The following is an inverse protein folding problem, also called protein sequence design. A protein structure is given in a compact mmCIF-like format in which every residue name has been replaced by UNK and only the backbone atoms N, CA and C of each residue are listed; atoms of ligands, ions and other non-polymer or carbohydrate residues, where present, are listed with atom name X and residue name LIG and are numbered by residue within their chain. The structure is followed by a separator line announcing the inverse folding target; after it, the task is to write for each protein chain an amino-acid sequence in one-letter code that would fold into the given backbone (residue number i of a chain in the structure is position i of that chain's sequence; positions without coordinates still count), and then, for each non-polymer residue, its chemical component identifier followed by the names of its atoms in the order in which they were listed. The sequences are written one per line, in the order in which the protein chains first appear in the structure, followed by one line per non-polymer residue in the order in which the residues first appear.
data_IF_249920490184
#
_entry.id   IF_249920490184
#
_cell.length_a   1.000
_cell.length_b   1.000
_cell.length_c   1.000
_cell.angle_alpha   90.00
_cell.angle_beta   90.00
_cell.angle_gamma   90.00
#
_symmetry.space_group_name_H-M   'P 1'
#
loop_
_entity.id
_entity.type
_entity.pdbx_description
1 polymer ?
#
# COMPACT_ATOMS: atom_id res chain seq x y z
N UNK A 1 1.21 -7.22 18.16
CA UNK A 1 2.39 -5.65 17.49
C UNK A 1 3.20 -5.93 16.82
N UNK A 2 3.44 -5.91 15.16
CA UNK A 2 4.52 -6.36 14.61
C UNK A 2 5.95 -5.17 15.25
N UNK A 3 6.64 -5.73 15.33
CA UNK A 3 7.81 -4.78 15.86
C UNK A 3 8.82 -4.62 14.57
N UNK A 4 8.57 -3.14 13.79
CA UNK A 4 8.48 -2.82 12.60
C UNK A 4 9.99 -2.76 12.66
N UNK A 5 10.94 -2.99 11.28
CA UNK A 5 12.19 -2.41 11.08
C UNK A 5 12.74 -1.24 10.90
N UNK A 6 13.95 -0.83 11.59
CA UNK A 6 14.14 0.81 11.21
C UNK A 6 14.98 0.51 10.02
N UNK A 7 14.87 1.62 9.11
CA UNK A 7 16.21 2.00 8.03
C UNK A 7 16.50 3.39 8.34
N UNK A 8 17.70 3.70 7.30
CA UNK A 8 18.30 5.41 7.44
C UNK A 8 18.19 5.29 5.91
N UNK A 9 17.80 6.88 5.97
CA UNK A 9 17.07 7.59 4.48
C UNK A 9 18.72 8.73 4.59
N UNK A 10 19.48 8.37 3.35
CA UNK A 10 20.50 9.40 3.14
C UNK A 10 20.71 9.70 1.56
N UNK A 11 21.37 10.67 1.44
CA UNK A 11 21.74 10.78 -0.15
C UNK A 11 21.96 12.87 0.00
N UNK A 12 22.45 12.85 -1.28
CA UNK A 12 22.95 14.58 -1.45
C UNK A 12 21.91 15.25 -1.66
N UNK A 13 22.36 16.20 -0.49
CA UNK A 13 21.12 17.62 -0.27
C UNK A 13 20.09 16.96 0.28
N UNK A 14 20.32 15.83 0.93
CA UNK A 14 19.31 15.07 2.27
C UNK A 14 19.91 15.00 3.58
N UNK A 15 19.17 15.78 4.41
CA UNK A 15 19.52 15.42 6.05
C UNK A 15 19.44 13.78 6.67
N UNK A 16 20.17 13.06 6.93
CA UNK A 16 19.80 11.54 7.22
C UNK A 16 18.84 11.41 8.23
N UNK A 17 17.40 10.53 7.66
CA UNK A 17 16.27 10.52 8.96
C UNK A 17 17.11 8.94 9.19
N UNK A 18 16.57 8.63 10.12
CA UNK A 18 16.66 7.17 10.61
C UNK A 18 15.05 6.70 10.83
N UNK A 19 13.91 6.09 10.20
CA UNK A 19 12.44 5.76 10.31
C UNK A 19 12.27 4.40 10.45
N UNK A 20 11.00 3.91 11.46
CA UNK A 20 10.57 2.56 11.10
C UNK A 20 9.74 2.17 9.56
N UNK A 21 10.42 1.44 8.70
CA UNK A 21 10.26 0.89 7.46
C UNK A 21 9.09 -0.47 7.67
N UNK A 22 7.77 0.19 7.73
CA UNK A 22 6.25 -0.55 7.85
C UNK A 22 5.59 0.06 7.15
N UNK A 23 3.98 -0.73 6.48
CA UNK A 23 3.13 0.18 5.77
C UNK A 23 2.56 0.47 7.09
N UNK A 24 1.12 1.66 6.64
CA UNK A 24 0.08 1.56 7.64
C UNK A 24 -0.85 1.02 7.46
N UNK A 25 -1.61 1.07 8.57
CA UNK A 25 -2.88 0.42 8.24
C UNK A 25 -4.16 1.58 8.66
N UNK A 26 -5.09 1.81 7.55
CA UNK A 26 -6.11 2.99 7.84
C UNK A 26 -7.16 1.90 8.05
N UNK A 27 -7.75 2.77 8.93
CA UNK A 27 -9.21 2.23 9.30
C UNK A 27 -10.13 3.92 8.88
N UNK A 28 -11.37 4.26 8.56
CA UNK A 28 -11.61 5.23 8.27
C UNK A 28 -12.91 5.02 7.58
N UNK A 29 -13.33 6.34 6.97
CA UNK A 29 -14.68 6.32 6.20
C UNK A 29 -14.80 7.26 5.01
N UNK A 30 -15.70 6.88 3.82
CA UNK A 30 -15.42 7.85 2.82
C UNK A 30 -16.45 9.16 3.26
N UNK A 31 -16.02 10.31 3.22
CA UNK A 31 -17.03 11.27 3.05
C UNK A 31 -18.10 11.06 2.52
N UNK A 32 -19.25 11.41 2.93
CA UNK A 32 -20.69 11.17 2.55
C UNK A 32 -21.36 9.90 2.85
N UNK A 33 -20.41 8.61 3.35
CA UNK A 33 -20.81 7.41 3.41
C UNK A 33 -20.50 6.90 5.28
N UNK A 34 -20.61 7.51 6.03
CA UNK A 34 -19.89 7.73 7.31
C UNK A 34 -20.27 6.32 8.19
N UNK A 35 -21.59 5.37 7.52
CA UNK A 35 -22.19 4.26 8.44
C UNK A 35 -21.24 3.15 7.40
N UNK A 36 -20.54 3.38 6.51
CA UNK A 36 -19.54 2.53 5.86
C UNK A 36 -17.87 2.94 6.05
N UNK A 37 -17.83 2.55 7.10
CA UNK A 37 -16.39 2.53 6.95
C UNK A 37 -15.47 1.79 6.38
N UNK A 38 -14.46 1.51 6.30
CA UNK A 38 -13.13 0.71 6.03
C UNK A 38 -12.40 0.85 6.76
N UNK A 39 -11.83 -0.65 6.98
CA UNK A 39 -11.15 -1.19 7.83
C UNK A 39 -9.57 -1.78 7.28
N UNK A 40 -9.02 -2.25 8.31
CA UNK A 40 -7.55 -2.59 7.94
C UNK A 40 -6.90 -2.21 5.90
N UNK A 41 -7.29 -1.18 5.90
CA UNK A 41 -6.51 -0.86 4.56
C UNK A 41 -4.92 -0.26 4.88
N UNK A 42 -4.23 -1.53 3.96
CA UNK A 42 -2.42 -1.60 4.00
C UNK A 42 -2.36 -0.44 3.28
N UNK A 43 -1.37 0.70 3.46
CA UNK A 43 -0.92 1.50 2.96
C UNK A 43 0.62 1.60 2.71
N UNK A 44 1.32 2.06 1.52
CA UNK A 44 2.56 2.59 2.30
C UNK A 44 2.89 3.67 1.71
N UNK A 45 3.73 4.10 2.50
CA UNK A 45 4.61 5.78 2.57
C UNK A 45 5.42 5.49 1.03
N UNK A 46 4.41 7.01 0.64
CA UNK A 46 5.62 7.04 -0.70
C UNK A 46 6.20 8.45 -0.39
N UNK A 47 5.98 8.65 0.81
CA UNK A 47 6.51 10.47 0.92
C UNK A 47 7.87 10.71 2.13
N UNK A 48 9.37 11.03 1.82
CA UNK A 48 10.33 10.37 2.69
C UNK A 48 10.37 12.13 3.49
N UNK A 49 10.00 12.83 2.73
CA UNK A 49 10.32 14.29 3.44
C UNK A 49 9.25 15.12 4.00
N UNK A 50 8.15 14.16 4.24
CA UNK A 50 7.11 14.60 5.36
C UNK A 50 6.91 13.63 6.20
N UNK A 51 6.59 14.20 7.57
CA UNK A 51 6.81 13.53 8.86
C UNK A 51 5.07 13.58 9.16
N UNK A 52 4.60 12.41 9.89
CA UNK A 52 3.51 12.35 10.27
C UNK A 52 3.56 11.99 11.74
N UNK A 53 2.66 12.79 12.82
CA UNK A 53 2.50 12.75 13.82
C UNK A 53 1.77 11.91 14.52
N UNK A 54 1.19 11.54 15.64
CA UNK A 54 -0.19 11.01 16.38
C UNK A 54 -1.00 12.40 15.96
N UNK A 55 -0.55 13.54 16.85
CA UNK A 55 -0.90 15.08 17.03
C UNK A 55 -1.52 15.25 15.83
N UNK A 56 -1.66 14.91 14.52
CA UNK A 56 -1.75 15.19 13.08
C UNK A 56 -2.86 14.68 12.76
N UNK A 57 -3.36 13.36 13.76
CA UNK A 57 -4.85 12.57 13.36
C UNK A 57 -5.47 13.26 14.73
N UNK A 58 -5.40 14.65 14.99
CA UNK A 58 -6.24 15.46 15.93
C UNK A 58 -6.81 16.70 15.31
N UNK A 59 -7.84 17.07 14.47
CA UNK A 59 -8.72 16.00 14.16
C UNK A 59 -8.58 14.85 13.39
N UNK A 60 -9.16 13.79 12.89
CA UNK A 60 -8.60 12.47 11.85
C UNK A 60 -8.22 13.68 10.41
N UNK A 61 -7.12 12.57 10.20
CA UNK A 61 -6.45 13.00 8.85
C UNK A 61 -7.50 12.98 7.61
N UNK A 62 -7.72 13.92 6.57
CA UNK A 62 -8.72 13.52 5.40
C UNK A 62 -7.79 13.82 4.04
N UNK A 63 -7.93 12.60 3.34
CA UNK A 63 -7.25 12.35 1.98
C UNK A 63 -8.53 11.90 1.16
N UNK A 64 -7.51 12.31 -0.16
CA UNK A 64 -7.83 12.34 -1.48
C UNK A 64 -7.36 10.90 -2.37
N UNK A 65 -8.06 10.75 -3.01
CA UNK A 65 -7.55 9.50 -4.71
C UNK A 65 -7.74 10.56 -5.79
N UNK A 66 -7.90 11.55 -5.49
CA UNK A 66 -7.70 12.22 -7.07
C UNK A 66 -6.60 12.94 -7.57
N UNK A 67 -5.29 12.55 -6.97
CA UNK A 67 -4.00 12.69 -7.40
C UNK A 67 -3.24 11.93 -7.87
N UNK A 68 -2.62 11.64 -8.96
CA UNK A 68 -1.88 10.74 -9.29
C UNK A 68 -0.61 10.82 -8.96
N UNK A 69 0.03 9.59 -8.78
CA UNK A 69 1.88 9.86 -8.26
C UNK A 69 2.59 10.16 -9.39
N UNK A 70 2.80 11.51 -9.68
CA UNK A 70 3.60 11.68 -10.84
C UNK A 70 4.99 12.49 -10.31
N UNK A 71 5.34 12.73 -9.22
CA UNK A 71 6.49 13.52 -8.16
C UNK A 71 6.79 12.77 -7.64
N UNK A 72 8.37 12.88 -7.29
CA UNK A 72 9.05 12.64 -6.15
C UNK A 72 8.56 13.00 -4.95
N UNK A 73 8.81 13.14 -3.97
CA UNK A 73 8.25 13.25 -2.96
C UNK A 73 8.66 14.63 -2.23
N UNK A 74 9.51 15.05 -2.82
CA UNK A 74 10.61 16.21 -2.82
C UNK A 74 10.04 17.52 -3.23
N UNK A 75 9.25 18.33 -2.40
CA UNK A 75 9.24 19.78 -2.37
C UNK A 75 9.71 21.42 -2.84
N UNK A 76 9.68 21.34 -3.62
CA UNK A 76 10.64 22.74 -4.21
C UNK A 76 9.93 23.59 -5.33
N UNK A 77 8.94 24.54 -5.13
CA UNK A 77 8.80 25.79 -5.45
C UNK A 77 9.36 25.98 -6.78
N UNK A 78 10.60 25.65 -6.46
CA UNK A 78 11.13 26.21 -7.84
C UNK A 78 11.65 24.81 -9.53
N UNK A 79 11.23 23.95 -8.55
CA UNK A 79 11.53 22.64 -9.31
C UNK A 79 10.65 22.09 -9.07
N UNK A 80 10.18 21.15 -9.73
CA UNK A 80 9.38 19.86 -9.70
C UNK A 80 10.20 18.54 -10.34
N UNK A 81 10.63 17.70 -9.27
CA UNK A 81 11.49 16.16 -10.09
C UNK A 81 10.19 15.33 -10.21
N UNK A 82 9.84 15.09 -11.58
CA UNK A 82 8.95 13.79 -12.14
C UNK A 82 9.52 12.44 -11.58
N UNK A 83 8.71 11.29 -11.59
CA UNK A 83 9.20 10.23 -11.57
C UNK A 83 8.78 9.58 -12.87
N UNK A 84 9.51 8.94 -13.64
CA UNK A 84 9.63 8.61 -14.84
C UNK A 84 8.45 7.13 -14.86
N UNK A 85 7.69 6.83 -16.08
CA UNK A 85 6.42 6.14 -16.32
C UNK A 85 7.04 4.86 -15.59
N UNK A 86 8.25 4.37 -15.47
CA UNK A 86 9.06 2.86 -15.51
C UNK A 86 9.20 3.23 -13.77
N UNK A 87 9.49 4.18 -13.27
CA UNK A 87 9.28 4.52 -11.36
C UNK A 87 8.00 3.94 -11.30
N UNK A 88 6.69 4.71 -11.66
CA UNK A 88 5.61 4.82 -11.06
C UNK A 88 5.51 3.18 -11.09
N UNK A 89 5.42 2.88 -12.42
CA UNK A 89 4.90 1.09 -12.85
C UNK A 89 5.74 0.44 -11.81
N UNK A 90 7.12 0.62 -11.22
CA UNK A 90 7.74 0.23 -10.02
C UNK A 90 7.12 -0.02 -8.97
N UNK A 91 7.05 1.15 -8.78
CA UNK A 91 6.17 1.32 -7.22
C UNK A 91 4.95 0.95 -7.01
N UNK A 92 4.17 0.74 -8.00
CA UNK A 92 2.70 0.34 -8.15
C UNK A 92 2.83 -0.83 -7.92
N UNK A 93 3.79 -2.04 -9.06
CA UNK A 93 3.81 -3.43 -8.26
C UNK A 93 4.62 -3.67 -7.07
N UNK A 94 5.44 -2.98 -6.31
CA UNK A 94 5.83 -2.64 -5.13
C UNK A 94 4.87 -2.74 -3.88
N UNK A 95 3.92 -1.69 -4.11
CA UNK A 95 2.58 -1.60 -3.36
C UNK A 95 1.80 -2.96 -3.55
N UNK A 96 1.60 -3.33 -4.52
CA UNK A 96 0.49 -4.26 -4.98
C UNK A 96 1.32 -6.01 -4.50
N UNK A 97 2.59 -5.90 -4.53
CA UNK A 97 3.18 -6.68 -4.27
C UNK A 97 3.53 -6.98 -2.42
N UNK A 98 3.34 -5.99 -1.93
CA UNK A 98 3.42 -5.43 -0.59
C UNK A 98 2.01 -5.88 0.03
N UNK A 99 1.10 -5.60 -0.25
CA UNK A 99 -0.36 -5.93 -0.32
C UNK A 99 -0.56 -6.91 -0.19
N UNK A 100 -0.01 -8.07 -1.29
CA UNK A 100 -0.49 -9.28 -1.67
C UNK A 100 0.09 -10.19 -0.17
N UNK A 101 1.55 -9.86 -0.16
CA UNK A 101 2.43 -10.04 1.33
C UNK A 101 1.23 -9.62 2.71
N UNK A 102 0.90 -9.22 2.72
CA UNK A 102 -0.27 -8.25 4.15
C UNK A 102 -1.47 -9.41 3.87
N UNK A 103 -1.91 -9.72 3.40
CA UNK A 103 -2.93 -10.06 3.42
C UNK A 103 -3.51 -11.06 2.94
N UNK A 104 -2.60 -12.01 2.22
CA UNK A 104 -2.75 -13.62 1.46
C UNK A 104 -1.87 -14.42 1.70
N UNK A 105 -0.50 -13.83 2.38
CA UNK A 105 0.48 -14.68 2.77
C UNK A 105 0.57 -15.44 4.63
N UNK A 106 0.37 -16.89 4.40
CA UNK A 106 0.19 -16.97 6.00
C UNK A 106 1.93 -17.82 6.14
N UNK A 107 2.94 -16.62 6.17
CA UNK A 107 4.21 -16.86 6.89
C UNK A 107 4.72 -16.18 7.76
N UNK A 108 5.93 -16.45 8.50
CA UNK A 108 5.58 -16.28 10.28
C UNK A 108 6.00 -14.80 9.98
N UNK A 109 5.47 -14.47 11.11
CA UNK A 109 5.70 -13.20 11.51
C UNK A 109 7.23 -11.62 11.41
N UNK A 110 8.05 -13.12 11.70
CA UNK A 110 9.51 -12.54 11.05
C UNK A 110 9.52 -11.61 9.83
N UNK A 111 9.36 -13.38 8.90
CA UNK A 111 9.54 -12.95 7.68
C UNK A 111 8.79 -11.75 7.14
N UNK A 112 7.13 -11.77 7.36
CA UNK A 112 6.25 -11.22 7.27
C UNK A 112 6.60 -9.50 7.53
N UNK A 113 7.22 -9.14 8.35
CA UNK A 113 7.49 -8.61 9.16
C UNK A 113 9.17 -7.67 8.40
N UNK A 114 10.23 -8.82 7.92
CA UNK A 114 11.04 -8.15 7.40
C UNK A 114 10.86 -7.89 5.53
N UNK A 115 10.11 -8.95 5.02
CA UNK A 115 9.77 -8.23 3.84
C UNK A 115 8.80 -7.51 3.43
N UNK A 116 7.69 -6.76 4.53
CA UNK A 116 7.11 -5.24 4.36
C UNK A 116 8.06 -4.47 4.98
N UNK A 117 8.91 -4.29 5.47
CA UNK A 117 10.07 -3.88 6.00
C UNK A 117 11.06 -3.35 4.41
N UNK A 118 11.28 -4.52 3.68
CA UNK A 118 11.93 -4.28 2.95
C UNK A 118 11.67 -3.68 1.44
N UNK A 119 9.88 -4.31 1.11
CA UNK A 119 9.31 -3.69 0.20
C UNK A 119 8.91 -1.83 0.53
N UNK A 120 8.98 -1.39 1.71
CA UNK A 120 8.78 -0.24 2.19
C UNK A 120 9.90 0.80 1.56
N UNK A 121 11.07 0.16 2.40
CA UNK A 121 12.42 0.51 1.52
C UNK A 121 12.85 0.69 0.68
N UNK A 122 12.49 -0.37 -0.56
CA UNK A 122 12.26 -0.18 -1.97
C UNK A 122 11.57 0.93 -2.32
N UNK A 123 10.21 0.84 -2.04
CA UNK A 123 9.39 2.32 -2.41
C UNK A 123 10.28 3.62 -2.29
N UNK A 124 10.46 3.85 -0.81
CA UNK A 124 11.29 4.94 -0.98
C UNK A 124 12.41 5.36 -1.35
N UNK A 125 12.84 3.96 -1.98
CA UNK A 125 14.70 4.12 -2.71
C UNK A 125 14.02 4.84 -4.14
N UNK A 126 12.94 3.94 -4.73
CA UNK A 126 12.59 4.20 -5.73
C UNK A 126 12.12 5.94 -5.77
N UNK A 127 11.52 6.01 -4.63
CA UNK A 127 10.02 7.48 -5.13
C UNK A 127 11.14 8.74 -4.63
N UNK A 128 12.22 8.47 -4.30
CA UNK A 128 13.28 9.67 -3.72
C UNK A 128 14.41 9.54 -4.48
N UNK A 129 14.83 8.77 -4.87
CA UNK A 129 16.00 8.26 -5.43
C UNK A 129 17.38 8.28 -4.36
N UNK A 130 16.64 8.35 -3.11
CA UNK A 130 18.21 8.20 -1.70
C UNK A 130 18.43 6.61 -1.50
N UNK A 131 19.99 6.86 -1.01
CA UNK A 131 19.68 5.56 -0.46
C UNK A 131 19.34 5.24 0.96
N UNK A 132 19.13 3.77 0.62
CA UNK A 132 17.89 3.36 1.87
C UNK A 132 18.97 2.18 2.45
N UNK A 133 19.26 1.99 3.64
CA UNK A 133 20.13 1.07 4.44
C UNK A 133 19.08 0.46 5.89
N UNK A 134 18.91 -0.66 6.22
CA UNK A 134 18.58 -1.14 7.26
C UNK A 134 19.72 -0.85 8.66
N UNK A 135 18.80 -0.22 9.49
CA UNK A 135 19.95 0.26 10.53
C UNK A 135 18.95 -0.43 11.83
N UNK A 136 19.89 -0.48 12.95
CA UNK A 136 19.17 -0.72 14.06
C UNK A 136 18.69 -2.21 14.75
N UNK A 137 19.16 -3.11 13.80
CA UNK A 137 18.81 -4.39 13.94
C UNK A 137 19.86 -4.82 14.05
N UNK A 138 20.07 -6.30 14.48
CA UNK A 138 21.47 -7.12 14.33
C UNK A 138 22.13 -7.22 12.72
N UNK A 139 23.25 -7.40 13.06
CA UNK A 139 23.95 -7.38 11.60
C UNK A 139 23.44 -8.10 10.55
N UNK A 140 23.20 -9.45 10.97
CA UNK A 140 22.26 -10.27 10.08
C UNK A 140 21.08 -10.21 9.60
N UNK A 141 20.35 -9.41 10.25
CA UNK A 141 18.96 -9.13 10.00
C UNK A 141 19.15 -7.40 8.97
N UNK A 142 19.99 -6.99 9.63
CA UNK A 142 20.55 -5.79 8.70
C UNK A 142 20.91 -6.05 7.07
N UNK A 143 22.08 -7.18 6.85
CA UNK A 143 22.07 -7.19 6.00
C UNK A 143 21.24 -8.65 4.90
N UNK A 144 20.21 -8.89 5.55
CA UNK A 144 18.98 -9.40 4.82
C UNK A 144 17.93 -8.54 4.27
N UNK A 145 17.81 -7.29 5.28
CA UNK A 145 16.80 -6.10 4.53
C UNK A 145 17.55 -5.32 3.96
N UNK A 146 18.72 -5.12 3.71
CA UNK A 146 19.90 -4.41 2.78
C UNK A 146 19.61 -5.39 1.17
N UNK A 147 19.86 -6.49 1.12
CA UNK A 147 20.10 -7.58 -0.18
C UNK A 147 18.67 -7.55 -0.28
N UNK A 148 17.61 -7.57 0.70
CA UNK A 148 16.03 -7.39 -0.46
C UNK A 148 15.78 -6.43 -0.82
N UNK A 149 15.82 -5.12 0.10
CA UNK A 149 15.90 -3.82 -0.51
C UNK A 149 16.58 -3.17 -1.54
N UNK A 150 18.20 -3.78 -2.07
CA UNK A 150 18.63 -3.99 -3.06
C UNK A 150 17.84 -4.28 -4.42
N UNK A 151 17.39 -5.79 -4.40
CA UNK A 151 16.47 -6.73 -5.40
C UNK A 151 15.57 -6.45 -5.55
N UNK A 152 14.63 -5.55 -4.67
CA UNK A 152 13.02 -5.18 -4.99
C UNK A 152 13.41 -3.78 -5.64
N UNK A 153 14.31 -2.84 -5.42
CA UNK A 153 14.93 -1.60 -5.95
C UNK A 153 15.19 -1.69 -7.17
N UNK A 154 15.60 -2.99 -7.34
CA UNK A 154 16.73 -2.97 -9.22
C UNK A 154 15.50 -2.47 -10.40
N UNK A 155 15.49 -1.43 -10.86
CA UNK A 155 14.92 -1.32 -11.99
C UNK A 155 14.52 -2.22 -13.20
N UNK A 156 15.57 -3.16 -13.36
CA UNK A 156 15.44 -4.05 -14.47
C UNK A 156 14.86 -5.81 -13.65
N UNK A 157 14.74 -5.62 -12.96
CA UNK A 157 14.89 -7.08 -12.14
C UNK A 157 14.17 -7.47 -10.68
N UNK A 158 13.33 -5.70 -10.66
CA UNK A 158 12.78 -5.94 -9.33
C UNK A 158 11.28 -7.19 -9.29
N UNK A 159 10.87 -7.61 -10.75
CA UNK A 159 9.66 -8.48 -10.81
C UNK A 159 9.83 -9.47 -10.05
N UNK A 160 11.37 -10.32 -10.49
CA UNK A 160 12.22 -11.53 -10.46
C UNK A 160 12.56 -11.78 -8.84
N UNK A 161 12.41 -10.71 -8.27
CA UNK A 161 12.65 -10.78 -6.59
C UNK A 161 11.22 -11.07 -6.05
N UNK A 162 9.90 -10.66 -6.91
CA UNK A 162 8.66 -10.92 -5.97
C UNK A 162 8.82 -12.56 -5.03
N UNK A 163 9.03 -13.18 -4.24
CA UNK A 163 8.76 -14.55 -3.88
C UNK A 163 7.79 -14.78 -3.23
N UNK A 164 6.57 -14.03 -3.39
CA UNK A 164 5.13 -14.23 -2.85
C UNK A 164 4.41 -13.86 -3.75
N UNK A 165 4.47 -13.19 -5.18
CA UNK A 165 3.54 -13.30 -5.58
C UNK A 165 2.71 -14.74 -5.96
N UNK A 166 1.52 -14.48 -6.27
CA UNK A 166 0.78 -15.67 -6.48
C UNK A 166 -0.06 -15.44 -8.09
N UNK A 167 0.44 -14.25 -8.81
CA UNK A 167 0.32 -14.37 -10.08
C UNK A 167 1.01 -13.30 -10.50
N UNK A 168 0.58 -12.85 -11.69
CA UNK A 168 0.64 -11.29 -12.57
C UNK A 168 0.25 -10.27 -10.98
N UNK A 169 1.65 -9.52 -10.85
CA UNK A 169 1.44 -8.19 -9.96
C UNK A 169 1.04 -7.18 -10.54
N UNK A 170 0.14 -6.73 -10.47
CA UNK A 170 -0.09 -5.19 -11.15
C UNK A 170 0.45 -4.04 -10.55
N UNK A 171 -0.16 -2.86 -11.45
CA UNK A 171 0.93 -1.91 -11.25
C UNK A 171 -0.06 -0.49 -11.13
N UNK A 172 -1.72 -0.91 -10.98
CA UNK A 172 -2.13 0.08 -10.81
C UNK A 172 -2.45 0.14 -9.49
N UNK A 173 -2.43 1.66 -8.71
CA UNK A 173 -2.31 1.85 -7.46
C UNK A 173 -3.16 3.29 -7.25
N UNK A 174 -3.77 3.70 -6.22
CA UNK A 174 -4.63 5.14 -5.63
C UNK A 174 -3.36 5.77 -4.28
N UNK A 175 -3.43 7.20 -5.08
CA UNK A 175 -2.67 8.04 -3.92
C UNK A 175 -3.15 8.41 -2.93
N UNK A 176 -3.18 8.46 -1.54
CA UNK A 176 -3.48 8.45 -0.75
C UNK A 176 -3.29 10.07 -0.44
N UNK A 177 -3.33 11.37 -0.97
CA UNK A 177 -2.95 12.80 -0.98
C UNK A 177 -3.55 13.10 0.16
N UNK A 178 -3.27 13.44 1.46
CA UNK A 178 -3.52 14.37 2.85
C UNK A 178 -4.22 16.00 1.73
N UNK A 179 -5.43 16.35 2.09
CA UNK A 179 -6.13 17.75 1.52
C UNK A 179 -6.07 18.51 2.73
N UNK A 180 -6.02 19.58 2.13
CA UNK A 180 -6.77 20.76 2.99
C UNK A 180 -7.45 21.52 2.62
N UNK A 181 -8.95 21.43 2.52
CA UNK A 181 -9.86 22.48 2.07
C UNK A 181 -9.92 23.80 1.98
N UNK A 182 -9.73 24.66 1.01
CA UNK A 182 -9.67 25.77 1.23
C UNK A 182 -9.42 26.51 -0.33
N UNK A 183 -9.57 27.95 -0.70
CA UNK A 183 -9.52 28.23 -2.36
C UNK A 183 -8.57 28.45 -2.93
N UNK A 184 -7.48 27.27 -2.29
CA UNK A 184 -6.43 26.96 -3.51
C UNK A 184 -6.05 25.65 -3.07
N UNK A 185 -6.31 24.84 -4.04
CA UNK A 185 -6.01 23.12 -3.16
C UNK A 185 -4.95 22.87 -3.41
N UNK A 186 -4.26 22.63 -2.37
CA UNK A 186 -2.82 22.29 -2.64
C UNK A 186 -2.29 20.51 -3.19
N UNK A 187 -1.59 20.52 -3.94
CA UNK A 187 -1.34 19.23 -4.53
C UNK A 187 0.15 18.75 -3.75
N UNK A 188 -0.01 17.18 -3.64
CA UNK A 188 0.99 16.87 -3.35
C UNK A 188 2.23 17.17 -4.76
N UNK A 189 3.50 17.08 -4.61
CA UNK A 189 4.22 17.49 -3.35
C UNK A 189 3.77 18.89 -2.71
N UNK A 190 3.57 18.72 -1.22
CA UNK A 190 3.19 20.26 -0.69
C UNK A 190 4.17 20.12 0.70
N UNK A 191 4.74 21.29 1.03
CA UNK A 191 5.63 21.31 2.32
C UNK A 191 4.27 22.03 3.28
N UNK A 192 3.37 22.10 3.11
CA UNK A 192 2.37 22.13 3.93
C UNK A 192 1.04 21.04 4.48
N UNK A 193 1.14 20.15 3.83
CA UNK A 193 0.67 18.51 3.43
C UNK A 193 1.56 18.34 4.57
N UNK A 194 0.72 16.51 5.04
CA UNK A 194 1.36 15.34 5.38
C UNK A 194 2.11 14.11 4.45
N UNK A 195 2.43 13.31 5.17
CA UNK A 195 3.03 12.48 4.22
C UNK A 195 1.84 11.76 3.72
N UNK A 196 2.09 11.47 2.45
CA UNK A 196 1.31 11.11 1.16
C UNK A 196 1.67 9.06 1.61
N UNK A 197 0.25 8.47 0.56
CA UNK A 197 0.43 6.95 1.08
C UNK A 197 -0.05 6.40 -0.18
N UNK A 198 0.28 5.02 -0.98
CA UNK A 198 -0.10 4.64 -1.94
C UNK A 198 -0.58 3.43 -1.49
N UNK A 199 -1.88 2.52 -1.95
CA UNK A 199 -2.72 1.92 -1.87
C UNK A 199 -2.63 0.92 -3.22
N UNK A 200 -2.73 -0.20 -3.44
CA UNK A 200 -2.71 -1.33 -4.12
C UNK A 200 -4.27 -1.52 -4.95
N UNK A 201 -5.06 -1.64 -5.65
CA UNK A 201 -6.10 -2.39 -5.95
C UNK A 201 -6.22 -3.67 -5.96
N UNK A 202 -4.90 -4.61 -5.05
CA UNK A 202 -5.58 -5.58 -4.50
C UNK A 202 -6.53 -5.87 -3.54
N UNK A 203 -7.02 -5.16 -2.58
CA UNK A 203 -7.65 -4.69 -1.90
C UNK A 203 -9.23 -4.93 -2.69
N UNK A 204 -10.21 -5.67 -2.36
CA UNK A 204 -11.14 -6.37 -2.85
C UNK A 204 -12.25 -5.60 -2.74
N UNK A 205 -12.52 -4.55 -3.81
CA UNK A 205 -13.29 -3.51 -4.03
C UNK A 205 -15.05 -3.61 -3.55
N UNK A 206 -15.71 -2.86 -2.16
CA UNK A 206 -16.95 -3.32 -2.08
C UNK A 206 -17.71 -3.79 -3.09
N UNK A 207 -17.35 -3.86 -4.59
CA UNK A 207 -18.18 -4.24 -5.62
C UNK A 207 -17.99 -6.05 -5.66
N UNK A 208 -16.58 -6.65 -5.32
CA UNK A 208 -15.94 -7.48 -5.36
C UNK A 208 -16.51 -8.73 -4.36
N UNK A 209 -16.54 -8.13 -2.97
CA UNK A 209 -17.78 -8.47 -1.64
C UNK A 209 -19.18 -8.53 -1.89
N UNK A 210 -19.06 -8.22 -3.04
CA UNK A 210 -21.06 -7.83 -3.57
C UNK A 210 -21.14 -9.39 -4.49
N UNK A 211 -19.62 -8.98 -5.66
CA UNK A 211 -19.74 -10.45 -6.23
C UNK A 211 -19.69 -11.63 -5.91
N UNK A 212 -18.89 -11.88 -4.62
CA UNK A 212 -19.03 -12.93 -3.75
C UNK A 212 -19.98 -13.70 -3.23
N UNK A 213 -20.82 -12.61 -2.48
CA UNK A 213 -21.77 -13.06 -2.22
C UNK A 213 -23.20 -13.27 -2.82
N UNK A 214 -23.12 -11.72 -4.11
CA UNK A 214 -24.32 -12.41 -5.18
C UNK A 214 -23.53 -13.68 -5.70
N UNK A 215 -22.73 -14.34 -6.11
CA UNK A 215 -22.59 -15.61 -6.73
C UNK A 215 -22.84 -17.12 -5.80
N UNK A 216 -22.27 -16.66 -4.19
CA UNK A 216 -23.02 -17.39 -3.66
C UNK A 216 -24.73 -17.72 -3.09
N UNK A 217 -25.26 -16.61 -3.67
CA UNK A 217 -26.69 -16.28 -2.98
C UNK A 217 -27.34 -16.73 -4.31
N UNK A 218 -26.71 -16.86 -5.95
CA UNK A 218 -27.39 -17.05 -6.87
C UNK A 218 -27.26 -19.07 -7.03
N UNK A 219 -26.02 -19.56 -6.85
CA UNK A 219 -25.46 -20.79 -6.73
C UNK A 219 -26.55 -21.66 -4.97
N UNK A 220 -26.72 -21.08 -4.48
CA UNK A 220 -27.70 -21.36 -3.05
C UNK A 220 -29.14 -21.39 -3.64
N UNK A 221 -29.52 -19.91 -4.49
CA UNK A 221 -30.65 -20.15 -5.20
C UNK A 221 -31.24 -21.33 -6.03
N UNK A 222 -29.85 -21.42 -7.34
CA UNK A 222 -30.21 -22.77 -7.95
C UNK A 222 -30.02 -24.26 -7.41
N UNK A 223 -29.84 -24.53 -6.21
CA UNK A 223 -29.46 -25.53 -5.34
C UNK A 223 -30.63 -25.93 -4.80
N UNK A 224 -31.58 -24.69 -4.77
CA UNK A 224 -32.66 -25.15 -3.77
C UNK A 224 -33.92 -25.30 -4.90
N UNK A 225 -33.76 -24.76 -6.07
CA UNK A 225 -34.90 -24.90 -7.13
C UNK A 225 -34.24 -26.43 -7.42
N UNK A 226 -33.52 -26.79 -7.49
CA UNK A 226 -33.32 -28.82 -7.62
C UNK A 226 -33.80 -29.65 -6.66
N UNK A 227 -33.57 -29.04 -5.15
CA UNK A 227 -34.50 -29.39 -4.35
C UNK A 227 -35.77 -29.50 -4.53
N UNK A 228 -36.86 -28.60 -5.01
CA UNK A 228 -38.19 -28.45 -5.41
C UNK A 228 -38.66 -29.48 -6.27
N UNK A 229 -37.71 -29.71 -7.07
CA UNK A 229 -38.12 -30.94 -8.26
C UNK A 229 -38.04 -33.05 -7.56
N UNK A 230 -37.33 -32.97 -7.27
CA UNK A 230 -37.43 -34.36 -5.59
C UNK A 230 -38.60 -34.23 -4.55
N UNK A 231 -39.23 -33.28 -4.41
CA UNK A 231 -40.08 -33.35 -3.86
C UNK A 231 -41.76 -33.35 -4.62
N UNK A 232 -41.18 -33.10 -5.77
CA UNK A 232 -42.71 -33.21 -6.80
C UNK A 232 -42.83 -34.00 -7.10
N UNK A 233 -41.99 -35.22 -7.04
CA UNK A 233 -42.18 -36.50 -7.83
C UNK A 233 -42.44 -37.74 -6.61
N UNK A 234 -42.99 -37.07 -5.54
CA UNK A 234 -43.38 -38.11 -4.37
C UNK A 234 -44.62 -38.00 -3.93
N UNK A 235 -45.71 -37.20 -4.48
CA UNK A 235 -47.18 -37.22 -4.40
C UNK A 235 -47.87 -37.31 -5.75
N UNK A 236 -48.03 -38.82 -5.67
CA UNK A 236 -48.80 -39.18 -7.05
C UNK A 236 -48.46 -40.68 -7.48
N UNK A 237 -48.63 -41.63 -5.91
CA UNK A 237 -49.06 -42.59 -5.68
C UNK A 237 -50.19 -42.87 -4.79
#
# INVERSE_FOLDING_TARGET
MYSYRTVRLSGSGFTTVTVKAAPVLFDGYIKGTPNEPFENLVAFCVDVYHSISLADYKPDLTYTDDIELEHNSHWDPNKRDYLSDDEIVQIGKLVNYGTEVWYNHNISTTAKTNELASVQGAIWKVVSGLTVTATGNTTSINNILNTRIAALSNASTYTSAFTYAEGPVYSSIKLLTPFKDGKYPKQYPHKDLTQSFAIGDAVPEPGTWVMMIGGFGLAGAMLRRHRQQFLAVKINS
#
